data_IF_636871849223
#
_entry.id   IF_636871849223
#
_cell.length_a   1.000
_cell.length_b   1.000
_cell.length_c   1.000
_cell.angle_alpha   90.00
_cell.angle_beta   90.00
_cell.angle_gamma   90.00
#
_symmetry.space_group_name_H-M   'P 1'
#
loop_
_entity.id
_entity.type
_entity.pdbx_description
1 polymer ?
#
# COMPACT_ATOMS: atom_id res chain seq x y z
N UNK A 1 9.05 2.96 13.78
CA UNK A 1 8.73 1.84 12.80
C UNK A 1 7.14 0.92 12.97
N UNK A 2 6.24 1.03 12.24
CA UNK A 2 5.19 -0.17 11.90
C UNK A 2 5.28 -1.58 12.40
N UNK A 3 4.62 -2.58 12.98
CA UNK A 3 4.62 -3.79 12.67
C UNK A 3 3.81 -4.46 11.41
N UNK A 4 2.99 -3.27 10.92
CA UNK A 4 2.26 -3.84 9.51
C UNK A 4 3.53 -3.75 8.36
N UNK A 5 4.00 -3.00 8.22
CA UNK A 5 5.18 -3.03 7.18
C UNK A 5 6.44 -4.00 7.04
N UNK A 6 6.72 -3.86 8.52
CA UNK A 6 7.75 -5.62 8.53
C UNK A 6 6.60 -6.92 8.12
N UNK A 7 5.66 -6.76 8.63
CA UNK A 7 4.88 -8.08 8.68
C UNK A 7 5.08 -8.40 7.11
N UNK A 8 4.09 -7.42 6.71
CA UNK A 8 4.15 -7.42 4.95
C UNK A 8 5.71 -8.08 3.88
N UNK A 9 6.13 -6.81 4.80
CA UNK A 9 7.70 -7.58 3.60
C UNK A 9 8.21 -9.03 4.32
N UNK A 10 8.05 -9.32 5.05
CA UNK A 10 8.49 -10.59 5.59
C UNK A 10 7.31 -11.80 5.03
N UNK A 11 6.20 -11.48 4.89
CA UNK A 11 5.07 -12.26 4.20
C UNK A 11 5.66 -12.42 3.07
N UNK A 12 6.13 -11.58 2.22
CA UNK A 12 6.35 -10.97 0.40
C UNK A 12 7.72 -12.26 0.57
N UNK A 13 8.53 -12.48 1.47
CA UNK A 13 10.11 -12.93 1.68
C UNK A 13 9.84 -14.30 1.58
N UNK A 14 8.99 -14.53 2.52
CA UNK A 14 8.23 -16.37 2.76
C UNK A 14 7.79 -16.83 1.55
N UNK A 15 6.91 -16.12 0.98
CA UNK A 15 6.06 -16.13 0.02
C UNK A 15 7.21 -16.38 -1.33
N UNK A 16 7.80 -15.74 -1.32
CA UNK A 16 8.85 -16.18 -2.41
C UNK A 16 10.08 -17.33 -2.17
N UNK A 17 10.22 -17.57 -0.83
CA UNK A 17 11.00 -18.65 -0.82
C UNK A 17 10.32 -20.29 -0.55
N UNK A 18 8.88 -19.88 0.07
CA UNK A 18 8.14 -20.97 -0.44
C UNK A 18 8.02 -21.58 -1.88
N UNK A 19 7.74 -20.75 -3.07
CA UNK A 19 7.45 -20.98 -4.35
C UNK A 19 8.15 -20.92 -5.43
N UNK A 20 9.52 -20.41 -4.73
CA UNK A 20 10.75 -20.63 -5.58
C UNK A 20 10.71 -19.56 -6.54
N UNK A 21 10.57 -18.58 -6.18
CA UNK A 21 10.33 -17.31 -6.71
C UNK A 21 11.30 -16.31 -6.90
N UNK A 22 12.38 -16.21 -7.68
CA UNK A 22 13.36 -15.05 -7.62
C UNK A 22 12.92 -13.53 -7.32
N UNK A 23 12.95 -13.39 -6.11
CA UNK A 23 12.77 -12.08 -5.69
C UNK A 23 12.79 -11.69 -4.56
N UNK A 24 12.73 -10.23 -4.09
CA UNK A 24 13.03 -10.13 -2.51
C UNK A 24 11.86 -8.59 -2.68
N UNK A 25 11.32 -8.50 -0.85
CA UNK A 25 10.74 -7.61 -0.43
C UNK A 25 11.65 -7.07 0.41
N UNK A 26 11.79 -5.54 0.66
CA UNK A 26 12.44 -4.59 1.24
C UNK A 26 11.70 -3.23 1.50
N UNK A 27 11.92 -2.60 3.05
CA UNK A 27 11.69 -1.24 3.22
C UNK A 27 12.67 -0.78 3.00
N UNK A 28 12.00 0.90 2.51
CA UNK A 28 12.67 1.75 2.19
C UNK A 28 13.51 2.44 3.31
N UNK A 29 14.42 2.71 3.87
CA UNK A 29 15.30 3.10 5.45
C UNK A 29 15.02 4.64 4.80
N UNK A 30 13.83 5.42 6.00
CA UNK A 30 13.74 7.23 5.83
C UNK A 30 14.88 7.80 6.62
N UNK A 31 15.79 8.19 5.75
CA UNK A 31 16.48 9.19 5.68
C UNK A 31 15.94 10.64 6.67
N UNK A 32 16.53 11.36 7.54
CA UNK A 32 16.02 13.02 7.69
C UNK A 32 16.12 13.91 6.99
N UNK A 33 15.41 14.23 7.04
CA UNK A 33 14.99 15.23 5.40
C UNK A 33 15.10 14.41 3.94
N UNK A 34 15.02 13.65 3.77
CA UNK A 34 14.42 13.17 2.73
C UNK A 34 12.72 12.92 2.30
N UNK A 35 12.32 12.94 0.75
CA UNK A 35 10.88 12.42 0.44
C UNK A 35 10.94 10.98 0.40
N UNK A 36 11.00 10.14 1.08
CA UNK A 36 10.43 8.84 0.76
C UNK A 36 8.93 8.75 -0.18
N UNK A 37 9.19 7.66 -1.47
CA UNK A 37 8.27 7.37 -2.63
C UNK A 37 7.54 6.19 -2.10
N UNK A 38 8.17 5.42 -1.64
CA UNK A 38 7.15 4.01 -0.94
C UNK A 38 7.76 3.55 0.43
N UNK A 39 6.72 3.07 0.92
CA UNK A 39 7.21 2.20 2.36
C UNK A 39 7.82 0.92 2.04
N UNK A 40 7.51 0.25 0.86
CA UNK A 40 7.81 -1.31 0.60
C UNK A 40 8.18 -1.33 -1.27
N UNK A 41 9.43 -1.74 -1.41
CA UNK A 41 9.69 -2.63 -2.68
C UNK A 41 9.63 -4.16 -2.87
N UNK A 42 9.11 -4.41 -3.81
CA UNK A 42 9.45 -5.76 -4.28
C UNK A 42 9.68 -5.64 -5.57
N UNK A 43 11.04 -6.70 -5.32
CA UNK A 43 11.58 -6.34 -6.61
C UNK A 43 12.02 -8.06 -7.45
N UNK A 44 11.41 -8.01 -8.28
CA UNK A 44 11.71 -9.71 -9.06
C UNK A 44 11.83 -9.11 -10.87
N UNK A 45 12.41 -10.19 -11.33
CA UNK A 45 12.07 -10.58 -13.09
C UNK A 45 10.57 -10.55 -13.43
N UNK A 46 10.15 -11.25 -12.12
CA UNK A 46 8.24 -11.89 -12.68
C UNK A 46 7.47 -10.43 -12.79
N UNK A 47 6.91 -9.83 -13.95
CA UNK A 47 6.32 -8.48 -14.11
C UNK A 47 5.35 -8.45 -12.99
N UNK A 48 4.68 -9.62 -12.24
CA UNK A 48 3.48 -9.87 -11.09
C UNK A 48 4.35 -9.34 -9.54
N UNK A 49 5.65 -9.24 -9.87
CA UNK A 49 6.18 -9.36 -8.26
C UNK A 49 7.12 -7.90 -8.49
N UNK A 50 6.73 -7.14 -9.77
CA UNK A 50 7.72 -5.95 -9.54
C UNK A 50 7.05 -4.71 -9.01
N UNK A 51 6.64 -4.77 -7.70
CA UNK A 51 5.93 -3.60 -6.99
C UNK A 51 6.19 -2.46 -5.75
N UNK A 52 5.53 -1.24 -6.32
CA UNK A 52 6.00 -0.77 -5.03
C UNK A 52 4.33 -0.55 -4.11
N UNK A 53 4.92 -0.28 -2.60
CA UNK A 53 3.89 -0.68 -1.67
C UNK A 53 3.98 0.63 -0.62
N UNK A 54 2.77 1.35 -0.59
CA UNK A 54 2.59 2.36 0.07
C UNK A 54 1.65 2.20 1.53
N UNK A 55 1.68 2.02 2.65
CA UNK A 55 1.36 1.65 3.90
C UNK A 55 0.62 2.48 4.41
N UNK A 56 -0.71 2.18 5.46
CA UNK A 56 -1.54 3.45 5.89
C UNK A 56 -1.90 2.73 7.31
N UNK A 57 -1.96 2.92 8.27
CA UNK A 57 -2.40 1.90 9.57
C UNK A 57 -3.58 2.96 10.21
N UNK A 58 -5.03 2.84 10.49
CA UNK A 58 -5.97 3.50 10.58
C UNK A 58 -6.61 3.01 11.66
N UNK A 59 -7.20 3.70 12.76
CA UNK A 59 -8.22 2.99 14.13
C UNK A 59 -9.50 3.37 14.43
N UNK A 60 -9.85 2.18 13.56
CA UNK A 60 -11.09 2.10 13.41
C UNK A 60 -12.25 2.23 15.65
N UNK A 61 -11.26 1.81 16.34
CA UNK A 61 -11.06 1.81 17.35
C UNK A 61 -11.21 3.09 18.52
N UNK A 62 -10.62 4.28 17.53
CA UNK A 62 -10.45 5.63 17.92
C UNK A 62 -11.26 6.54 17.23
N UNK A 63 -12.22 6.06 16.15
CA UNK A 63 -13.56 6.67 15.72
C UNK A 63 -12.85 7.24 14.54
N UNK A 64 -12.03 6.80 13.62
CA UNK A 64 -11.28 6.91 12.44
C UNK A 64 -12.34 6.19 11.50
N UNK A 65 -13.12 7.11 10.73
CA UNK A 65 -14.23 6.33 9.89
C UNK A 65 -14.06 6.59 8.04
N UNK A 66 -12.75 7.20 7.90
CA UNK A 66 -12.25 7.13 6.54
C UNK A 66 -10.57 7.02 6.68
N UNK A 67 -10.00 7.32 5.92
CA UNK A 67 -8.21 8.07 5.02
C UNK A 67 -8.45 8.99 4.31
N UNK A 68 -8.28 10.03 5.31
CA UNK A 68 -8.37 11.40 4.36
C UNK A 68 -6.99 11.87 3.80
N UNK A 69 -7.25 12.49 2.60
CA UNK A 69 -5.95 12.83 1.73
C UNK A 69 -5.39 13.51 2.55
N UNK A 70 -6.16 14.68 2.83
CA UNK A 70 -5.11 15.88 3.62
C UNK A 70 -4.32 15.65 4.90
N UNK A 71 -5.04 14.37 5.57
CA UNK A 71 -4.30 13.92 6.96
C UNK A 71 -3.30 12.98 6.90
N UNK A 72 -3.76 11.90 6.21
CA UNK A 72 -2.82 11.15 5.87
C UNK A 72 -1.70 10.48 4.68
N UNK A 73 -1.92 11.48 3.97
CA UNK A 73 -0.43 11.99 2.89
C UNK A 73 0.10 13.11 3.71
N UNK A 74 1.57 13.19 2.74
CA UNK A 74 1.93 14.20 3.23
C UNK A 74 2.20 15.36 1.83
N UNK A 75 2.37 16.25 2.07
CA UNK A 75 2.62 17.26 1.40
C UNK A 75 3.96 18.02 1.30
N UNK A 76 4.84 18.29 0.22
CA UNK A 76 6.09 18.86 0.66
C UNK A 76 6.35 20.00 0.67
N UNK A 77 7.28 20.75 0.71
CA UNK A 77 7.45 22.33 1.03
C UNK A 77 7.15 23.05 -0.24
N UNK A 78 7.26 22.65 -1.32
CA UNK A 78 6.75 23.24 -3.00
C UNK A 78 5.15 22.83 -2.83
N UNK A 79 4.28 21.98 -2.12
CA UNK A 79 3.37 21.83 -2.77
C UNK A 79 2.68 20.53 -3.43
N UNK A 80 3.81 20.02 -3.40
CA UNK A 80 3.47 18.41 -4.05
C UNK A 80 3.03 17.56 -2.85
N UNK A 81 2.01 17.42 -3.53
CA UNK A 81 0.96 15.95 -2.60
C UNK A 81 1.52 14.69 -3.04
N UNK A 82 1.95 13.71 -2.14
CA UNK A 82 2.68 12.45 -2.03
C UNK A 82 1.71 11.48 -3.06
N UNK A 83 0.56 11.66 -3.31
CA UNK A 83 0.07 10.53 -4.06
C UNK A 83 0.55 11.11 -5.56
N UNK A 84 0.65 12.27 -6.00
CA UNK A 84 1.31 12.87 -6.80
C UNK A 84 2.93 12.52 -6.97
N UNK A 85 4.09 12.32 -5.94
CA UNK A 85 4.98 12.04 -6.39
C UNK A 85 5.05 10.97 -6.41
N UNK A 86 4.45 9.74 -5.68
CA UNK A 86 4.13 8.38 -5.66
C UNK A 86 3.78 7.98 -7.14
N UNK A 87 2.50 8.54 -7.69
CA UNK A 87 2.39 8.40 -8.84
C UNK A 87 3.53 8.42 -10.45
N UNK A 88 3.93 9.82 -9.94
CA UNK A 88 5.22 10.21 -11.09
C UNK A 88 6.49 9.08 -10.81
N UNK A 89 6.90 8.39 -9.55
CA UNK A 89 7.88 7.32 -9.03
C UNK A 89 7.46 6.15 -10.04
N UNK A 90 6.02 5.38 -9.77
CA UNK A 90 5.37 4.43 -10.15
C UNK A 90 5.24 4.49 -11.69
N UNK A 91 4.79 5.22 -12.57
CA UNK A 91 5.24 6.08 -14.03
C UNK A 91 6.40 5.36 -14.53
N UNK A 92 7.65 5.91 -13.63
CA UNK A 92 8.71 6.38 -14.40
C UNK A 92 9.60 5.31 -14.00
N UNK A 93 9.02 3.85 -12.79
CA UNK A 93 9.83 3.01 -12.58
C UNK A 93 8.99 1.90 -13.26
N UNK A 94 7.36 2.21 -13.71
CA UNK A 94 6.75 0.89 -14.53
C UNK A 94 6.55 -0.21 -13.27
N UNK A 95 6.78 0.12 -12.15
CA UNK A 95 6.26 -1.30 -10.57
C UNK A 95 4.38 -0.74 -11.21
N UNK A 96 4.52 -1.85 -10.51
CA UNK A 96 2.76 -1.94 -10.39
C UNK A 96 2.35 -1.33 -8.70
N UNK A 97 1.50 -0.18 -8.39
CA UNK A 97 1.63 0.57 -7.39
C UNK A 97 0.51 0.14 -6.69
N UNK A 98 0.52 -0.16 -5.28
CA UNK A 98 -0.65 0.02 -4.11
C UNK A 98 -0.73 0.56 -3.01
N UNK A 99 -1.81 1.09 -2.45
CA UNK A 99 -2.08 1.60 -1.08
C UNK A 99 -2.10 0.18 -0.29
N UNK A 100 -1.31 0.08 0.88
CA UNK A 100 -2.03 -1.07 1.61
C UNK A 100 -2.47 -0.29 2.54
N UNK A 101 -4.01 -0.88 3.51
CA UNK A 101 -4.14 0.06 4.72
C UNK A 101 -4.61 -1.17 5.22
N UNK A 102 -3.77 -1.00 7.03
CA UNK A 102 -4.38 -1.59 8.17
C UNK A 102 -5.54 -0.86 8.79
N UNK A 103 -6.14 -1.52 9.38
CA UNK A 103 -7.59 -1.23 9.96
C UNK A 103 -7.24 -1.75 11.38
N UNK A 104 -6.73 -1.04 12.46
CA UNK A 104 -6.47 -1.09 13.95
C UNK A 104 -8.59 -1.38 14.45
N UNK A 105 -8.49 -2.76 14.51
CA UNK A 105 -10.22 -2.68 15.38
C UNK A 105 -10.12 -2.09 16.75
N UNK A 106 -9.10 -2.67 17.72
CA UNK A 106 -8.74 -2.27 18.80
C UNK A 106 -8.52 -3.59 19.90
N UNK A 107 -8.64 -3.64 21.56
CA UNK A 107 -7.34 -4.35 21.79
C UNK A 107 -8.77 -6.08 21.55
N UNK A 108 -8.62 -7.04 21.54
CA UNK A 108 -8.83 -8.47 21.07
C UNK A 108 -9.68 -8.41 20.13
N UNK A 109 -9.48 -7.77 19.31
CA UNK A 109 -10.06 -7.42 17.47
C UNK A 109 -9.04 -8.05 16.21
N UNK A 110 -8.86 -9.12 15.50
CA UNK A 110 -7.69 -9.24 14.39
C UNK A 110 -8.26 -8.09 13.86
N UNK A 111 -6.31 -7.51 13.29
CA UNK A 111 -6.31 -6.67 12.63
C UNK A 111 -6.45 -6.98 11.37
N UNK A 112 -7.49 -6.29 10.26
CA UNK A 112 -7.81 -6.24 8.45
C UNK A 112 -6.95 -5.36 7.79
N UNK A 113 -6.59 -5.83 6.98
CA UNK A 113 -5.50 -5.29 5.70
C UNK A 113 -5.81 -5.16 4.60
N UNK A 114 -6.51 -4.41 3.99
CA UNK A 114 -7.01 -4.42 2.43
C UNK A 114 -5.72 -3.65 1.16
N UNK A 115 -5.71 -4.02 0.09
CA UNK A 115 -4.73 -3.37 -0.94
C UNK A 115 -5.71 -3.41 -1.88
N UNK A 116 -5.35 -1.61 -1.95
CA UNK A 116 -5.98 -0.49 -3.73
C UNK A 116 -4.97 -0.69 -4.43
N UNK A 117 -5.69 -0.89 -5.46
CA UNK A 117 -4.50 -0.34 -6.77
C UNK A 117 -4.07 1.00 -6.25
N UNK A 118 -3.03 1.54 -6.98
CA UNK A 118 -2.63 2.53 -7.08
C UNK A 118 -3.67 3.65 -8.33
N UNK A 119 -3.95 2.95 -9.17
CA UNK A 119 -4.43 3.23 -10.60
C UNK A 119 -5.68 4.49 -9.83
N UNK A 120 -6.87 2.92 -9.18
CA UNK A 120 -7.97 3.88 -8.53
C UNK A 120 -7.79 4.67 -7.52
N UNK A 121 -6.73 4.47 -6.18
CA UNK A 121 -6.47 5.07 -5.60
C UNK A 121 -6.29 7.06 -6.31
N UNK A 122 -4.96 7.22 -6.83
CA UNK A 122 -4.77 8.16 -8.18
C UNK A 122 -6.10 9.47 -9.20
N UNK A 123 -7.06 7.99 -9.67
CA UNK A 123 -8.23 8.39 -10.07
C UNK A 123 -8.83 9.32 -9.08
N UNK A 124 -9.06 8.22 -8.08
CA UNK A 124 -10.33 9.16 -7.07
C UNK A 124 -9.78 10.36 -6.19
N UNK A 125 -8.00 10.15 -6.51
CA UNK A 125 -7.46 11.87 -5.93
C UNK A 125 -7.75 12.67 -6.58
N UNK A 126 -7.89 12.88 -8.05
CA UNK A 126 -8.17 13.43 -8.55
C UNK A 126 -9.25 14.28 -9.29
N UNK A 127 -10.25 13.66 -8.66
CA UNK A 127 -11.84 13.24 -8.96
C UNK A 127 -12.21 14.42 -7.97
N UNK A 128 -12.80 15.63 -8.27
CA UNK A 128 -12.97 16.68 -7.58
C UNK A 128 -14.05 16.92 -6.42
N UNK A 129 -14.63 15.76 -6.27
CA UNK A 129 -15.69 15.34 -5.37
C UNK A 129 -15.15 13.93 -4.03
N UNK A 130 -13.65 13.80 -4.13
CA UNK A 130 -13.27 13.33 -3.46
C UNK A 130 -11.73 13.75 -2.38
N UNK A 131 -12.24 13.59 -1.18
CA UNK A 131 -11.55 14.07 -0.05
C UNK A 131 -10.72 12.99 0.81
N UNK A 132 -11.41 11.94 0.83
CA UNK A 132 -11.14 10.69 1.59
C UNK A 132 -11.76 9.41 0.61
N UNK A 133 -10.95 8.33 1.46
CA UNK A 133 -11.35 7.12 1.17
C UNK A 133 -12.12 6.56 2.66
N UNK A 134 -13.94 5.71 2.64
CA UNK A 134 -13.96 5.67 3.62
C UNK A 134 -13.98 4.48 4.16
N UNK A 135 -13.83 3.52 5.45
CA UNK A 135 -13.61 2.20 6.19
C UNK A 135 -15.22 1.19 4.99
N UNK A 136 -15.91 1.84 4.55
CA UNK A 136 -16.80 0.98 3.57
C UNK A 136 -16.21 0.58 2.40
N UNK A 137 -15.87 1.62 1.78
CA UNK A 137 -15.17 2.00 0.16
C UNK A 137 -13.87 1.04 0.45
N UNK A 138 -12.92 1.13 1.88
CA UNK A 138 -11.51 0.32 1.64
C UNK A 138 -11.94 -1.24 1.52
N UNK A 139 -12.94 -1.59 2.59
CA UNK A 139 -13.71 -2.81 2.28
C UNK A 139 -13.91 -3.33 1.26
N UNK A 140 -14.38 -2.82 0.17
CA UNK A 140 -14.79 -3.24 -0.95
C UNK A 140 -13.58 -3.74 -1.66
N UNK A 141 -12.03 -3.11 -1.16
CA UNK A 141 -11.10 -3.69 -1.99
C UNK A 141 -10.68 -5.21 -1.61
N UNK A 142 -9.61 -5.91 -2.20
CA UNK A 142 -8.75 -6.95 -1.95
C UNK A 142 -8.38 -7.32 -0.94
N UNK A 143 -8.96 -7.88 0.47
CA UNK A 143 -8.17 -8.16 1.22
C UNK A 143 -7.00 -8.90 1.39
N UNK A 144 -6.11 -8.47 2.33
CA UNK A 144 -5.11 -9.22 2.44
C UNK A 144 -4.95 -10.16 3.93
N UNK A 145 -5.66 -11.60 3.39
CA UNK A 145 -5.72 -12.14 4.48
C UNK A 145 -4.45 -12.50 5.25
N UNK A 146 -5.05 -13.44 6.36
CA UNK A 146 -3.76 -14.28 7.10
C UNK A 146 -3.53 -15.19 7.89
N UNK A 147 -2.59 -15.56 7.68
CA UNK A 147 -2.32 -17.21 7.66
C UNK A 147 -1.75 -17.28 8.89
N UNK A 148 -1.22 -17.77 9.97
CA UNK A 148 -0.29 -18.38 10.93
C UNK A 148 0.67 -16.80 11.49
N UNK A 149 -0.29 -15.89 11.69
CA UNK A 149 0.41 -14.33 11.59
C UNK A 149 1.13 -13.91 10.73
N UNK A 150 1.25 -14.15 9.57
CA UNK A 150 1.80 -13.83 8.20
C UNK A 150 0.29 -13.19 7.22
N UNK A 151 0.62 -12.12 6.13
CA UNK A 151 -0.04 -11.62 5.33
C UNK A 151 -0.14 -13.02 4.33
N UNK A 152 -0.88 -13.49 3.54
CA UNK A 152 -0.97 -14.13 2.50
C UNK A 152 -0.60 -13.22 1.31
N UNK A 153 0.37 -13.38 0.12
CA UNK A 153 0.38 -12.63 -0.75
C UNK A 153 -0.14 -13.07 -1.85
N UNK A 154 -0.70 -12.37 -2.71
CA UNK A 154 -1.71 -12.84 -3.72
C UNK A 154 -1.95 -11.43 -4.82
N UNK A 155 -0.83 -11.04 -5.88
CA UNK A 155 -1.04 -10.04 -6.36
C UNK A 155 -1.28 -10.01 -7.52
N UNK A 156 -2.19 -11.49 -7.78
CA UNK A 156 -2.41 -11.90 -8.86
C UNK A 156 -4.20 -11.57 -8.59
N UNK A 157 -4.90 -11.58 -7.31
CA UNK A 157 -5.59 -11.59 -7.07
C UNK A 157 -6.27 -9.99 -6.27
N UNK A 158 -4.96 -9.35 -5.55
CA UNK A 158 -5.16 -7.85 -5.86
C UNK A 158 -5.33 -7.45 -6.54
N UNK A 159 -5.17 -7.58 -8.04
CA UNK A 159 -5.35 -7.00 -9.52
C UNK A 159 -6.88 -6.64 -10.03
N UNK A 160 -7.19 -5.48 -9.37
CA UNK A 160 -8.83 -5.24 -10.11
C UNK A 160 -8.54 -3.86 -11.11
N UNK A 161 -7.50 -3.31 -10.98
CA UNK A 161 -7.30 -2.34 -11.67
C UNK A 161 -5.72 -2.84 -12.88
N UNK A 162 -5.91 -1.36 -14.40
CA UNK A 162 -4.79 -1.70 -15.14
C UNK A 162 -3.53 -1.44 -14.60
N UNK A 163 -2.24 -1.59 -15.17
CA UNK A 163 -1.07 -1.27 -14.94
C UNK A 163 -1.26 0.16 -15.51
N UNK A 164 -0.78 1.37 -14.90
CA UNK A 164 -0.44 2.77 -15.50
C UNK A 164 0.42 2.15 -16.60
N UNK A 165 -0.16 2.21 -17.85
CA UNK A 165 0.45 2.19 -19.21
C UNK A 165 -0.01 3.46 -19.63
N UNK A 166 1.19 4.52 -19.99
CA UNK A 166 0.85 5.63 -20.57
C UNK A 166 -0.20 7.16 -20.51
#
# INVERSE_FOLDING_TARGET
MTEFERLLVQSFNLFFEKNNVKGIAYRIKQHRFTHQYLDILVDSLHPDYYIGIECKSISVKKGATALYFTQHFTTDKNGTHQIDRISDFLKRSGRTGYLAVELRMGAGRSRKAYVIPWTQLSEKFISEDSVKLSISEIEDFPMIERNGGNYIIDPAGWKKGTRILE
#
